data_IF_793155014523
#
_entry.id   IF_793155014523
#
_cell.length_a   1.000
_cell.length_b   1.000
_cell.length_c   1.000
_cell.angle_alpha   90.00
_cell.angle_beta   90.00
_cell.angle_gamma   90.00
#
_symmetry.space_group_name_H-M   'P 1'
#
loop_
_entity.id
_entity.type
_entity.pdbx_description
1 polymer ?
#
# COMPACT_ATOMS: atom_id res chain seq x y z
N UNK A 1 10.76 -5.17 -47.77
CA UNK A 1 9.94 -5.91 -47.32
C UNK A 1 10.74 -6.63 -46.21
N UNK A 2 10.93 -6.65 -44.78
CA UNK A 2 11.07 -7.21 -44.05
C UNK A 2 10.20 -8.72 -43.42
N UNK A 3 10.74 -9.87 -44.25
CA UNK A 3 10.17 -11.11 -44.07
C UNK A 3 9.71 -11.29 -42.77
N UNK A 4 8.22 -11.32 -42.61
CA UNK A 4 7.66 -11.23 -40.81
C UNK A 4 7.64 -13.11 -41.28
N UNK A 5 8.56 -14.16 -41.45
CA UNK A 5 8.46 -15.14 -41.06
C UNK A 5 9.38 -15.79 -40.11
N UNK A 6 9.35 -14.93 -38.73
CA UNK A 6 9.12 -15.79 -37.50
C UNK A 6 8.25 -16.16 -37.20
N UNK A 7 8.21 -17.21 -37.11
CA UNK A 7 7.09 -18.31 -36.39
C UNK A 7 7.58 -18.27 -34.74
N UNK A 8 5.93 -17.95 -33.82
CA UNK A 8 6.24 -18.24 -32.62
C UNK A 8 7.85 -18.88 -31.56
N UNK A 9 8.31 -17.54 -31.72
CA UNK A 9 9.64 -17.92 -30.63
C UNK A 9 9.32 -17.45 -29.44
N UNK A 10 8.99 -18.04 -28.57
CA UNK A 10 8.80 -18.11 -27.27
C UNK A 10 10.02 -16.92 -26.57
N UNK A 11 9.75 -16.07 -26.36
CA UNK A 11 10.57 -15.26 -25.47
C UNK A 11 10.10 -15.18 -24.05
N UNK A 12 11.49 -15.16 -23.42
CA UNK A 12 11.48 -14.75 -22.41
C UNK A 12 11.86 -13.40 -21.79
N UNK A 13 11.98 -13.43 -20.48
CA UNK A 13 12.54 -12.65 -20.09
C UNK A 13 13.37 -11.78 -20.05
N UNK A 14 14.66 -12.42 -19.82
CA UNK A 14 16.24 -12.33 -20.28
C UNK A 14 16.06 -11.82 -21.84
N UNK A 15 15.42 -12.03 -22.92
CA UNK A 15 15.51 -11.71 -24.71
C UNK A 15 14.85 -10.59 -24.23
N UNK A 16 13.88 -10.64 -23.66
CA UNK A 16 13.12 -9.36 -23.87
C UNK A 16 13.05 -8.16 -23.19
N UNK A 17 14.41 -8.27 -22.34
CA UNK A 17 15.26 -7.05 -21.81
C UNK A 17 16.30 -6.78 -22.88
N UNK A 18 16.85 -7.45 -23.17
CA UNK A 18 17.91 -7.08 -24.36
C UNK A 18 16.64 -6.56 -25.76
N UNK A 19 15.83 -6.97 -26.47
CA UNK A 19 14.88 -6.24 -27.17
C UNK A 19 14.40 -4.98 -26.79
N UNK A 20 14.01 -4.81 -25.18
CA UNK A 20 13.69 -3.39 -24.63
C UNK A 20 15.22 -2.56 -24.60
N UNK A 21 16.20 -3.12 -24.73
CA UNK A 21 17.81 -1.86 -24.78
C UNK A 21 17.67 -1.79 -25.89
N UNK A 22 17.34 -2.78 -27.06
CA UNK A 22 18.08 -2.32 -28.37
C UNK A 22 16.84 -1.92 -28.80
N UNK A 23 16.06 -1.75 -28.52
CA UNK A 23 14.66 -0.32 -29.34
C UNK A 23 14.34 0.73 -28.29
N UNK A 24 14.99 0.92 -26.97
CA UNK A 24 14.10 1.98 -26.28
C UNK A 24 13.40 2.25 -25.74
N UNK A 25 12.44 0.75 -25.26
CA UNK A 25 11.16 0.65 -24.59
C UNK A 25 11.50 0.09 -22.99
N UNK A 26 10.83 0.63 -22.30
CA UNK A 26 10.56 -0.37 -20.93
C UNK A 26 9.88 -1.69 -21.41
N UNK A 27 10.81 -2.90 -20.84
CA UNK A 27 10.14 -3.78 -21.10
C UNK A 27 9.17 -4.25 -19.91
N UNK A 28 8.98 -3.65 -18.89
CA UNK A 28 7.80 -3.78 -17.41
C UNK A 28 6.59 -3.20 -18.23
N UNK A 29 6.69 -1.74 -18.83
CA UNK A 29 5.47 -1.41 -19.35
C UNK A 29 4.89 -1.90 -20.43
N UNK A 30 5.98 -2.56 -21.40
CA UNK A 30 5.66 -3.34 -22.51
C UNK A 30 5.02 -4.91 -22.37
N UNK A 31 5.49 -5.45 -21.27
CA UNK A 31 5.19 -6.88 -21.43
C UNK A 31 3.55 -6.65 -21.00
N UNK A 32 2.95 -5.72 -19.75
CA UNK A 32 1.82 -5.26 -19.66
C UNK A 32 0.60 -4.98 -20.19
N UNK A 33 1.17 -4.27 -21.26
CA UNK A 33 0.66 -3.75 -22.64
C UNK A 33 -0.03 -5.18 -23.45
N UNK A 34 0.89 -6.37 -23.47
CA UNK A 34 0.81 -7.39 -24.50
C UNK A 34 0.16 -8.69 -23.48
N UNK A 35 0.26 -8.13 -22.44
CA UNK A 35 -0.28 -9.65 -21.56
C UNK A 35 -2.21 -9.36 -22.01
N UNK A 36 -2.66 -8.28 -22.06
CA UNK A 36 -4.13 -7.92 -22.85
C UNK A 36 -4.23 -9.12 -23.80
N UNK A 37 -3.72 -9.56 -24.79
CA UNK A 37 -3.64 -10.36 -26.28
C UNK A 37 -2.76 -11.02 -25.90
N UNK A 38 -2.50 -11.62 -24.75
CA UNK A 38 -1.76 -13.16 -24.30
C UNK A 38 -2.37 -13.77 -24.33
N UNK A 39 -2.05 -15.22 -25.29
CA UNK A 39 -2.67 -16.64 -25.16
C UNK A 39 -2.61 -17.21 -23.47
N UNK A 40 -1.07 -17.00 -22.99
CA UNK A 40 -0.94 -17.91 -21.57
C UNK A 40 -0.02 -16.56 -21.19
N UNK A 41 -0.76 -16.97 -19.84
CA UNK A 41 0.18 -15.71 -18.96
C UNK A 41 0.68 -16.45 -17.48
N UNK A 42 1.84 -16.20 -17.26
CA UNK A 42 2.57 -16.96 -16.29
C UNK A 42 2.82 -16.07 -15.52
N UNK A 43 2.29 -16.12 -14.29
CA UNK A 43 2.29 -15.01 -12.80
C UNK A 43 2.52 -15.83 -11.40
N UNK A 44 3.18 -15.11 -10.52
CA UNK A 44 3.37 -15.68 -9.43
C UNK A 44 1.78 -15.31 -8.52
N UNK A 45 1.53 -16.06 -7.84
CA UNK A 45 -0.09 -16.24 -6.44
C UNK A 45 -0.37 -14.99 -6.21
N UNK A 46 0.57 -13.90 -5.88
CA UNK A 46 0.48 -12.53 -5.11
C UNK A 46 -0.78 -11.68 -6.53
N UNK A 47 -0.50 -11.90 -7.65
CA UNK A 47 -1.00 -11.03 -8.37
C UNK A 47 -2.55 -11.36 -8.42
N UNK A 48 -2.63 -12.44 -8.03
CA UNK A 48 -4.16 -13.04 -8.39
C UNK A 48 -5.06 -12.78 -7.11
N UNK A 49 -3.85 -13.36 -5.71
CA UNK A 49 -4.66 -13.87 -4.85
C UNK A 49 -4.68 -12.56 -4.12
N UNK A 50 -3.78 -11.74 -3.47
CA UNK A 50 -3.53 -10.39 -2.90
C UNK A 50 -4.97 -9.67 -2.70
N UNK A 51 -5.93 -9.48 -1.64
CA UNK A 51 -6.90 -8.81 -1.96
C UNK A 51 -6.49 -7.47 -2.15
N UNK A 52 -5.19 -6.84 -2.08
CA UNK A 52 -4.75 -5.21 -2.02
C UNK A 52 -4.87 -5.29 -3.31
N UNK A 53 -4.54 -6.21 -4.46
CA UNK A 53 -4.59 -5.88 -5.98
C UNK A 53 -6.12 -6.48 -6.65
N UNK A 54 -6.72 -7.24 -5.92
CA UNK A 54 -8.11 -7.56 -6.31
C UNK A 54 -8.48 -6.56 -5.87
N UNK A 55 -10.12 -5.96 -7.01
CA UNK A 55 -10.94 -5.41 -6.27
C UNK A 55 -12.26 -5.52 -5.44
N UNK A 56 -11.72 -4.86 -4.25
CA UNK A 56 -12.59 -5.12 -3.26
C UNK A 56 -13.67 -3.21 -3.55
N UNK A 57 -14.40 -3.56 -4.13
CA UNK A 57 -15.58 -2.70 -4.29
C UNK A 57 -15.84 -0.65 -3.70
N UNK A 58 -15.35 -1.09 -2.34
CA UNK A 58 -15.77 -0.03 -1.66
C UNK A 58 -14.63 0.67 -1.16
N UNK A 59 -13.00 0.72 -1.52
CA UNK A 59 -11.96 1.35 -1.00
C UNK A 59 -11.00 1.49 -2.75
N UNK A 60 -11.71 2.17 -3.68
CA UNK A 60 -11.26 2.56 -4.97
C UNK A 60 -9.85 3.46 -4.98
N UNK A 61 -9.25 3.83 -3.90
CA UNK A 61 -8.10 5.06 -3.80
C UNK A 61 -6.85 4.54 -3.37
N UNK A 62 -6.59 3.30 -3.40
CA UNK A 62 -4.96 2.40 -2.74
C UNK A 62 -4.69 1.68 -3.78
N UNK A 63 -3.59 2.13 -4.56
CA UNK A 63 -2.52 1.29 -4.98
C UNK A 63 -2.59 -0.36 -5.36
N UNK A 64 -2.40 -0.75 -6.25
CA UNK A 64 -1.94 -1.92 -7.16
C UNK A 64 -2.68 -2.34 -8.59
N UNK A 65 -4.58 -2.35 -8.08
CA UNK A 65 -5.21 -2.24 -9.28
C UNK A 65 -5.31 -1.82 -10.90
N UNK A 66 -4.73 -0.27 -10.54
CA UNK A 66 -4.37 0.24 -11.79
C UNK A 66 -3.16 -0.51 -12.82
N UNK A 67 -2.55 -1.68 -12.07
CA UNK A 67 -0.77 -1.42 -12.35
C UNK A 67 -0.93 -2.69 -13.15
N UNK A 68 -2.23 -3.73 -13.18
CA UNK A 68 -1.95 -4.95 -14.28
C UNK A 68 -3.08 -5.39 -15.05
N UNK A 69 -4.23 -4.64 -15.31
CA UNK A 69 -5.69 -5.22 -15.59
C UNK A 69 -5.82 -6.35 -16.51
N UNK A 70 -5.55 -7.10 -14.88
CA UNK A 70 -5.65 -9.20 -15.97
C UNK A 70 -7.25 -9.24 -15.27
N UNK A 71 -8.15 -9.18 -16.42
CA UNK A 71 -9.28 -9.75 -16.60
C UNK A 71 -8.93 -11.13 -16.95
N UNK A 72 -9.64 -11.69 -15.60
CA UNK A 72 -10.07 -13.34 -15.34
C UNK A 72 -11.26 -13.81 -16.56
N UNK A 73 -12.03 -12.68 -16.41
CA UNK A 73 -13.81 -13.37 -17.26
C UNK A 73 -12.97 -14.24 -18.46
N UNK A 74 -13.85 -15.33 -18.95
CA UNK A 74 -13.85 -16.04 -19.82
C UNK A 74 -11.99 -16.78 -19.78
N UNK A 75 -11.50 -16.86 -18.66
CA UNK A 75 -9.86 -17.25 -18.66
C UNK A 75 -9.87 -18.88 -17.93
N UNK A 76 -9.61 -19.82 -18.12
CA UNK A 76 -9.02 -20.96 -17.47
C UNK A 76 -7.58 -20.23 -16.55
N UNK A 77 -8.07 -20.46 -15.37
CA UNK A 77 -7.01 -20.45 -14.39
C UNK A 77 -6.41 -21.64 -14.03
N UNK A 78 -5.12 -22.07 -14.06
CA UNK A 78 -4.20 -23.17 -13.66
C UNK A 78 -3.10 -22.39 -12.41
N UNK A 79 -3.61 -23.27 -11.12
CA UNK A 79 -2.71 -22.99 -10.45
C UNK A 79 -1.99 -24.41 -10.18
N UNK A 80 -0.66 -23.90 -10.59
CA UNK A 80 0.79 -24.96 -10.02
C UNK A 80 1.03 -24.91 -8.77
N UNK A 81 1.55 -26.77 -8.69
CA UNK A 81 1.54 -26.50 -7.15
C UNK A 81 0.79 -26.27 -5.85
N UNK A 82 -0.51 -26.05 -6.30
CA UNK A 82 -1.23 -25.53 -5.14
C UNK A 82 -1.42 -26.39 -3.55
N UNK A 83 -0.85 -27.07 -3.00
CA UNK A 83 -0.19 -26.98 -1.81
C UNK A 83 0.11 -25.78 -1.13
N UNK A 84 0.90 -25.05 -1.68
CA UNK A 84 1.45 -24.01 -0.90
C UNK A 84 0.66 -22.80 -1.52
N UNK A 85 -1.06 -23.32 -2.17
CA UNK A 85 -1.98 -21.76 -1.79
C UNK A 85 -2.64 -21.00 -0.94
N UNK A 86 -2.89 -22.39 0.32
CA UNK A 86 -3.20 -21.57 1.42
C UNK A 86 -2.26 -21.07 2.35
N UNK A 87 -0.67 -21.37 2.29
CA UNK A 87 0.16 -20.39 3.10
C UNK A 87 0.28 -19.30 2.37
N UNK A 88 -0.19 -19.00 1.41
CA UNK A 88 0.20 -17.46 0.55
C UNK A 88 -1.11 -16.48 0.89
N UNK A 89 -2.42 -17.58 0.99
CA UNK A 89 -3.36 -16.80 0.98
C UNK A 89 -3.30 -15.83 2.33
N UNK A 90 -2.78 -16.84 3.39
CA UNK A 90 -2.88 -16.86 4.58
C UNK A 90 -1.41 -15.27 4.74
N UNK A 91 -0.64 -15.57 4.61
CA UNK A 91 0.60 -14.44 4.27
C UNK A 91 -0.23 -13.32 3.88
N UNK A 92 -1.26 -13.40 2.52
CA UNK A 92 -1.91 -12.28 1.70
C UNK A 92 -2.90 -11.51 2.59
N UNK A 93 -3.31 -12.41 3.38
CA UNK A 93 -5.13 -12.11 4.40
C UNK A 93 -3.67 -11.28 5.55
N UNK A 94 -2.51 -11.53 6.25
CA UNK A 94 -2.35 -11.43 7.35
C UNK A 94 -1.22 -10.07 7.53
N UNK A 95 -1.60 -9.61 8.91
CA UNK A 95 -0.14 -7.98 8.75
C UNK A 95 0.33 -8.17 10.33
N UNK A 96 1.76 -7.71 10.36
CA UNK A 96 2.63 -8.47 11.35
C UNK A 96 2.85 -6.73 11.49
N UNK A 97 3.12 -6.38 12.70
CA UNK A 97 3.43 -4.52 12.66
C UNK A 97 4.52 -5.03 13.89
N UNK A 98 5.72 -4.06 14.02
CA UNK A 98 6.41 -4.06 15.51
C UNK A 98 6.40 -2.59 15.82
N UNK A 99 6.84 -2.57 17.40
CA UNK A 99 6.94 -1.61 17.88
C UNK A 99 7.79 -0.28 17.02
N UNK A 100 8.83 -1.04 16.21
CA UNK A 100 9.79 0.00 15.16
C UNK A 100 8.68 0.56 13.95
N UNK A 101 8.10 -0.19 13.92
CA UNK A 101 6.84 0.30 12.72
C UNK A 101 6.36 1.65 12.88
N UNK A 102 5.16 0.99 14.27
CA UNK A 102 4.42 1.84 14.92
C UNK A 102 5.25 3.51 15.08
N UNK A 103 6.36 3.45 15.83
CA UNK A 103 7.48 4.50 15.86
C UNK A 103 8.02 5.36 14.88
N UNK A 104 8.28 4.52 13.89
CA UNK A 104 8.47 5.30 12.47
C UNK A 104 6.82 5.62 11.80
N UNK A 105 5.96 5.14 11.83
CA UNK A 105 4.56 5.89 11.07
C UNK A 105 4.03 6.85 11.80
N UNK A 106 4.38 7.16 13.96
CA UNK A 106 4.26 8.10 14.37
C UNK A 106 4.90 9.38 13.79
N UNK A 107 6.15 8.89 13.39
CA UNK A 107 7.11 9.99 12.96
C UNK A 107 7.17 10.82 11.42
N UNK A 108 6.34 9.75 10.84
CA UNK A 108 6.10 10.06 9.42
C UNK A 108 5.04 10.72 9.43
N UNK A 109 4.16 10.52 10.33
CA UNK A 109 2.60 11.37 10.15
C UNK A 109 2.82 12.75 10.77
N UNK A 110 3.77 12.78 11.58
CA UNK A 110 4.20 14.61 12.69
C UNK A 110 5.21 15.08 11.13
N UNK A 111 5.72 14.10 10.85
CA UNK A 111 6.60 15.24 9.45
C UNK A 111 5.54 15.82 8.26
N UNK A 112 4.70 14.94 8.14
CA UNK A 112 3.79 15.33 6.65
C UNK A 112 2.82 16.40 7.38
N UNK A 113 2.36 16.20 8.36
CA UNK A 113 1.62 17.53 9.36
C UNK A 113 2.24 18.78 9.22
N UNK A 114 3.57 18.94 9.66
CA UNK A 114 4.37 19.76 9.84
C UNK A 114 4.76 20.40 8.18
N UNK A 115 4.68 19.86 6.98
CA UNK A 115 4.68 20.07 6.00
C UNK A 115 3.57 21.09 5.59
N UNK A 116 2.70 20.58 5.55
CA UNK A 116 1.39 20.85 5.27
C UNK A 116 0.84 22.47 6.08
N UNK A 117 1.57 22.44 7.27
CA UNK A 117 1.14 23.54 8.28
C UNK A 117 2.39 24.89 7.92
N UNK A 118 3.62 24.40 7.95
CA UNK A 118 4.79 25.08 6.92
C UNK A 118 4.04 25.72 5.58
N UNK A 119 3.47 24.61 4.65
CA UNK A 119 2.86 25.26 2.85
C UNK A 119 1.99 26.20 3.72
N UNK A 120 0.89 26.39 4.50
CA UNK A 120 -0.26 26.99 4.82
C UNK A 120 0.00 28.45 4.77
N UNK A 121 1.24 28.28 5.90
CA UNK A 121 1.59 29.63 6.56
C UNK A 121 2.16 30.21 5.75
N UNK A 122 3.50 30.05 4.54
CA UNK A 122 3.95 30.49 3.42
C UNK A 122 2.68 30.97 2.22
N UNK A 123 2.09 30.24 2.22
CA UNK A 123 0.71 30.89 1.40
C UNK A 123 0.47 32.22 1.96
N UNK A 124 -0.03 32.12 3.29
CA UNK A 124 -0.83 33.03 4.11
C UNK A 124 0.33 34.41 4.48
N UNK A 125 1.71 34.01 3.87
CA UNK A 125 2.53 35.51 4.34
C UNK A 125 2.74 35.69 2.76
N UNK A 126 2.53 35.16 2.11
CA UNK A 126 2.62 35.53 0.63
C UNK A 126 1.13 36.42 0.17
N UNK A 127 0.22 36.22 0.60
CA UNK A 127 -0.95 36.92 0.67
C UNK A 127 -1.24 38.19 1.25
N UNK A 128 -0.33 37.86 2.88
CA UNK A 128 -0.15 39.40 3.48
C UNK A 128 0.83 40.24 2.73
N UNK A 129 1.77 40.21 1.81
CA UNK A 129 2.85 40.65 1.26
C UNK A 129 2.25 41.44 -0.06
N UNK A 130 0.67 41.12 -0.50
CA UNK A 130 0.53 41.68 -1.83
C UNK A 130 -0.42 42.53 -1.58
N UNK A 131 -0.10 43.83 -2.05
CA UNK A 131 -1.18 44.65 -1.99
C UNK A 131 -2.33 44.39 -3.04
N UNK A 132 -2.89 43.23 -3.49
CA UNK A 132 -3.44 42.94 -4.45
C UNK A 132 -5.12 43.52 -3.49
N UNK A 133 -5.87 44.88 -3.72
CA UNK A 133 -7.22 44.70 -3.05
C UNK A 133 -8.24 43.70 -3.45
N UNK A 134 -9.18 43.40 -2.38
CA UNK A 134 -9.92 42.27 -2.30
C UNK A 134 -10.92 42.57 -3.39
N UNK A 135 -10.78 41.31 -3.92
CA UNK A 135 -11.99 41.13 -4.91
C UNK A 135 -11.55 40.67 -6.63
N UNK A 136 -9.98 41.02 -7.16
CA UNK A 136 -9.91 40.50 -8.32
C UNK A 136 -9.30 39.35 -8.30
N UNK A 137 -9.90 37.93 -9.25
CA UNK A 137 -10.20 36.60 -9.05
C UNK A 137 -9.15 36.31 -10.26
N UNK A 138 -7.88 35.94 -9.72
CA UNK A 138 -6.93 35.02 -10.69
C UNK A 138 -6.32 33.91 -9.41
N UNK A 139 -6.22 33.78 -8.05
CA UNK A 139 -5.70 33.45 -7.32
C UNK A 139 -6.50 31.82 -7.14
N UNK A 140 -7.57 31.21 -7.92
CA UNK A 140 -7.93 29.94 -7.78
C UNK A 140 -6.83 29.13 -8.42
N UNK A 141 -6.20 29.27 -9.17
CA UNK A 141 -5.07 28.42 -10.06
C UNK A 141 -3.64 27.94 -8.97
N UNK A 142 -3.68 28.46 -8.26
CA UNK A 142 -2.30 28.12 -6.88
C UNK A 142 -3.36 27.34 -6.04
N UNK A 143 -4.59 27.27 -5.67
CA UNK A 143 -5.35 26.19 -5.11
C UNK A 143 -5.17 25.48 -5.14
N UNK A 144 -5.76 24.91 -6.42
CA UNK A 144 -5.81 23.74 -7.25
C UNK A 144 -4.89 22.47 -6.53
N UNK A 145 -3.45 23.10 -6.57
CA UNK A 145 -2.56 21.87 -6.36
C UNK A 145 -2.22 21.45 -5.26
N UNK A 146 -2.93 22.11 -4.42
CA UNK A 146 -2.75 21.51 -3.26
C UNK A 146 -4.15 20.62 -2.40
N UNK A 147 -5.03 20.21 -3.12
CA UNK A 147 -6.23 19.50 -3.44
C UNK A 147 -5.94 18.39 -3.53
N UNK A 148 -4.66 18.23 -4.23
CA UNK A 148 -4.83 16.46 -5.12
C UNK A 148 -4.58 15.65 -4.03
N UNK A 149 -3.83 16.15 -2.98
CA UNK A 149 -4.36 14.93 -1.80
C UNK A 149 -5.16 15.72 -0.64
N UNK A 150 -5.98 15.05 -0.89
CA UNK A 150 -7.27 15.22 -0.52
C UNK A 150 -7.10 14.93 1.30
N UNK A 151 -6.15 15.30 1.92
CA UNK A 151 -5.48 14.50 3.21
C UNK A 151 -6.12 15.81 4.29
N UNK A 152 -7.22 15.76 4.94
CA UNK A 152 -7.93 16.64 5.67
C UNK A 152 -6.33 16.54 7.04
N UNK A 153 -6.12 17.92 7.15
CA UNK A 153 -5.24 18.17 8.63
C UNK A 153 -5.59 17.87 10.26
N UNK A 154 -7.14 17.59 9.92
CA UNK A 154 -7.29 17.33 11.07
C UNK A 154 -7.70 15.71 11.09
N UNK A 155 -8.20 15.21 10.17
CA UNK A 155 -7.58 13.55 9.95
C UNK A 155 -6.56 13.18 10.20
N UNK A 156 -5.11 13.71 9.60
CA UNK A 156 -4.14 13.53 9.73
C UNK A 156 -3.43 13.95 11.67
N UNK A 157 -3.88 14.67 12.01
CA UNK A 157 -4.20 14.90 13.76
C UNK A 157 -4.97 14.09 14.73
N UNK A 158 -5.76 13.67 13.75
CA UNK A 158 -6.44 12.62 15.05
C UNK A 158 -5.89 11.24 14.77
N UNK A 159 -4.91 10.91 13.80
CA UNK A 159 -4.25 9.78 13.62
C UNK A 159 -3.19 9.51 14.19
N UNK A 160 -2.64 11.20 14.18
CA UNK A 160 -1.35 10.77 14.84
C UNK A 160 -1.86 10.97 16.92
N UNK A 161 -3.36 10.94 17.04
CA UNK A 161 -3.23 11.25 18.66
C UNK A 161 -3.60 9.54 18.67
N UNK A 162 -4.14 8.64 17.57
CA UNK A 162 -4.67 7.33 17.57
C UNK A 162 -3.71 6.72 17.97
N UNK A 163 -2.42 6.80 17.15
CA UNK A 163 -0.87 5.93 17.45
C UNK A 163 -0.13 6.48 18.25
N UNK A 164 -0.47 7.72 19.30
CA UNK A 164 0.22 7.81 20.70
C UNK A 164 -0.43 7.06 21.88
N UNK A 165 -1.87 7.19 21.58
CA UNK A 165 -2.47 6.28 22.25
C UNK A 165 -2.48 4.65 22.45
N UNK A 166 -2.28 4.15 21.17
CA UNK A 166 -1.81 2.51 21.28
C UNK A 166 -0.51 2.60 21.31
N UNK A 167 0.63 3.13 21.07
CA UNK A 167 1.58 2.93 21.99
C UNK A 167 1.95 3.20 23.37
N UNK A 168 1.19 3.93 24.12
CA UNK A 168 1.05 4.40 25.69
C UNK A 168 0.11 2.83 26.11
N UNK A 169 -0.97 2.35 25.27
CA UNK A 169 -1.88 1.13 25.88
C UNK A 169 -0.43 0.23 25.70
N UNK A 170 0.15 0.04 24.64
CA UNK A 170 1.38 -1.18 24.67
C UNK A 170 2.21 -1.30 25.57
N UNK A 171 2.67 0.05 25.97
CA UNK A 171 3.72 0.37 26.94
C UNK A 171 3.26 -0.42 28.33
N UNK A 172 1.69 -0.28 28.46
CA UNK A 172 1.38 -0.52 29.54
C UNK A 172 0.67 -2.00 29.85
N UNK A 173 1.34 -3.11 29.04
CA UNK A 173 1.33 -4.32 28.77
C UNK A 173 2.42 -5.05 29.71
N UNK A 174 1.98 -5.31 30.56
CA UNK A 174 3.12 -6.27 31.80
C UNK A 174 3.25 -7.54 31.20
N UNK A 175 3.94 -7.80 30.50
CA UNK A 175 4.39 -9.09 29.66
C UNK A 175 4.72 -10.11 31.28
N UNK A 176 5.07 -9.77 32.54
CA UNK A 176 5.13 -10.63 33.23
C UNK A 176 4.24 -11.46 34.17
N UNK A 177 2.70 -10.52 34.22
CA UNK A 177 1.93 -10.87 35.02
C UNK A 177 0.97 -11.85 34.08
N UNK A 178 1.54 -11.66 32.75
CA UNK A 178 0.44 -12.69 31.75
C UNK A 178 0.79 -14.68 31.98
N UNK A 179 0.67 -14.60 33.02
CA UNK A 179 0.74 -15.72 33.61
C UNK A 179 -0.53 -16.33 33.76
N UNK A 180 -1.45 -17.47 33.12
CA UNK A 180 -2.81 -18.61 33.43
C UNK A 180 -3.27 -18.35 32.19
N UNK A 181 -3.74 -19.55 31.45
CA UNK A 181 -4.58 -19.82 31.11
C UNK A 181 -5.25 -19.30 29.79
N UNK A 182 -4.83 -18.59 29.39
CA UNK A 182 -4.59 -18.20 27.57
C UNK A 182 -3.30 -18.10 26.56
N UNK A 183 -2.18 -18.35 27.29
CA UNK A 183 -0.72 -18.06 26.59
C UNK A 183 -0.48 -19.25 25.94
N UNK A 184 -0.60 -20.10 25.23
CA UNK A 184 -0.35 -20.79 24.09
C UNK A 184 1.44 -20.77 24.07
N UNK A 185 2.63 -21.66 24.50
CA UNK A 185 4.11 -21.59 23.77
C UNK A 185 4.10 -22.48 23.37
N UNK A 186 4.31 -21.35 21.53
CA UNK A 186 4.87 -21.96 20.59
C UNK A 186 5.92 -22.49 20.82
N UNK A 187 6.02 -23.32 20.40
CA UNK A 187 7.42 -24.61 20.48
C UNK A 187 8.54 -23.46 19.34
N UNK A 188 9.75 -23.43 20.42
CA UNK A 188 10.40 -22.61 19.36
C UNK A 188 10.76 -20.63 19.88
N UNK A 189 9.90 -20.04 19.75
CA UNK A 189 10.08 -18.45 20.11
C UNK A 189 10.34 -18.03 21.49
N UNK A 190 11.05 -16.89 21.56
CA UNK A 190 10.89 -16.35 22.55
C UNK A 190 9.87 -15.48 22.96
N UNK A 191 9.00 -15.26 23.65
CA UNK A 191 7.73 -14.80 23.81
C UNK A 191 6.66 -15.14 24.26
N UNK A 192 5.87 -14.58 24.66
CA UNK A 192 4.22 -15.03 24.47
C UNK A 192 2.99 -14.63 23.61
N UNK A 193 2.66 -15.75 22.97
CA UNK A 193 1.42 -15.72 22.28
C UNK A 193 0.12 -15.48 22.87
N UNK A 194 -0.52 -14.51 22.08
CA UNK A 194 -1.71 -13.89 23.02
C UNK A 194 -3.23 -14.23 21.45
N UNK A 195 -3.96 -14.65 22.18
CA UNK A 195 -5.20 -14.96 21.50
C UNK A 195 -5.42 -13.61 20.62
N UNK A 196 -5.47 -13.65 18.87
CA UNK A 196 -6.53 -12.59 18.45
C UNK A 196 -7.38 -11.54 19.23
N UNK A 197 -8.44 -12.10 19.94
CA UNK A 197 -8.95 -11.10 20.76
C UNK A 197 -8.39 -10.31 21.57
N UNK A 198 -7.09 -10.14 22.13
CA UNK A 198 -6.08 -9.07 23.06
C UNK A 198 -5.89 -8.04 21.95
N UNK A 199 -5.36 -8.53 20.97
CA UNK A 199 -5.96 -7.26 19.88
C UNK A 199 -6.94 -6.70 19.31
N UNK A 200 -7.73 -6.88 19.47
CA UNK A 200 -9.06 -5.98 19.40
C UNK A 200 -9.62 -5.57 20.49
N UNK A 201 -8.97 -5.96 21.87
CA UNK A 201 -9.27 -5.20 23.48
C UNK A 201 -8.09 -4.12 23.33
N UNK A 202 -6.77 -4.27 22.94
CA UNK A 202 -6.04 -3.27 22.81
C UNK A 202 -6.31 -1.77 22.00
N UNK A 203 -6.62 -2.43 20.32
CA UNK A 203 -7.02 -1.75 20.01
C UNK A 203 -8.51 -0.81 19.78
N UNK A 204 -9.30 -1.46 20.85
CA UNK A 204 -10.74 -0.54 21.40
C UNK A 204 -10.31 0.54 22.23
N UNK A 205 -8.81 -0.03 23.90
CA UNK A 205 -8.06 0.60 24.67
C UNK A 205 -7.87 1.85 23.96
N UNK A 206 -7.18 1.79 23.05
CA UNK A 206 -6.63 3.11 22.27
C UNK A 206 -7.47 4.30 21.41
N UNK A 207 -8.88 3.73 21.39
CA UNK A 207 -9.47 4.36 20.50
C UNK A 207 -9.62 4.27 19.05
N UNK A 208 -9.14 3.61 18.78
CA UNK A 208 -8.91 2.92 17.76
C UNK A 208 -10.52 2.01 16.93
#
# INVERSE_FOLDING_TARGET
>A
TVNVDQKNQVIDVEDFVELGKKHRFCPYFKYREKSDVADLILMPYNYILDPRTLKFKYLDFLIVRKANKINLNDSILIIDEAHNLEKVCEESASVSFSTKDLAGCQKEAKQALATILAEEEELRKAMDETDVGFGKSDSQNQFSSLNNLNLDTKELAHFIVLLESLEKEIDKINYENLKGENAGRMQNLDGKVLNGSFLYDLLTKSEF
#
